data_IF_522257224896
#
_entry.id   IF_522257224896
#
_cell.length_a   1.000
_cell.length_b   1.000
_cell.length_c   1.000
_cell.angle_alpha   90.00
_cell.angle_beta   90.00
_cell.angle_gamma   90.00
#
_symmetry.space_group_name_H-M   'P 1'
#
loop_
_entity.id
_entity.type
_entity.pdbx_description
1 polymer ?
#
# COMPACT_ATOMS: atom_id res chain seq x y z
N UNK A 1 -21.48 9.38 9.78
CA UNK A 1 -20.44 8.19 8.65
C UNK A 1 -20.15 8.53 7.52
N UNK A 2 -20.97 9.46 6.46
CA UNK A 2 -20.28 9.94 5.09
C UNK A 2 -18.70 10.62 5.63
N UNK A 3 -18.87 11.41 6.79
CA UNK A 3 -17.30 12.43 7.02
C UNK A 3 -16.20 11.62 7.26
N UNK A 4 -16.48 10.24 7.57
CA UNK A 4 -15.32 8.98 8.00
C UNK A 4 -15.13 8.64 6.62
N UNK A 5 -15.93 8.31 6.00
CA UNK A 5 -15.84 7.57 4.37
C UNK A 5 -14.94 8.57 3.83
N UNK A 6 -14.98 10.25 3.92
CA UNK A 6 -14.57 11.28 3.11
C UNK A 6 -12.66 11.75 4.21
N UNK A 7 -12.78 11.46 5.18
CA UNK A 7 -11.60 11.19 5.83
C UNK A 7 -10.99 10.82 5.46
N UNK A 8 -11.12 9.32 5.24
CA UNK A 8 -10.33 7.59 5.18
C UNK A 8 -9.90 8.11 3.39
N UNK A 9 -10.91 8.37 2.76
CA UNK A 9 -10.57 9.12 1.50
C UNK A 9 -9.38 9.64 1.26
N UNK A 10 -9.41 10.51 1.59
CA UNK A 10 -8.29 11.87 1.65
C UNK A 10 -6.92 11.73 2.29
N UNK A 11 -6.94 10.73 3.06
CA UNK A 11 -5.85 9.97 3.46
C UNK A 11 -5.42 8.89 2.76
N UNK A 12 -6.15 8.17 2.08
CA UNK A 12 -5.56 7.06 0.82
C UNK A 12 -5.23 8.08 -0.03
N UNK A 13 -5.58 8.84 -0.29
CA UNK A 13 -5.27 10.30 -1.71
C UNK A 13 -3.53 10.54 -1.14
N UNK A 14 -3.86 11.09 -0.07
CA UNK A 14 -2.48 11.09 0.35
C UNK A 14 -1.39 10.36 0.38
N UNK A 15 -1.34 9.22 0.83
CA UNK A 15 -0.58 8.20 1.20
C UNK A 15 -0.31 7.88 -0.17
N UNK A 16 -1.39 7.43 -1.46
CA UNK A 16 -0.82 7.53 -2.90
C UNK A 16 0.39 8.39 -3.33
N UNK A 17 0.07 9.95 -3.08
CA UNK A 17 0.87 10.58 -3.79
C UNK A 17 2.24 10.29 -3.36
N UNK A 18 2.26 10.58 -1.65
CA UNK A 18 3.07 10.16 -1.24
C UNK A 18 4.16 9.31 -1.77
N UNK A 19 3.64 8.11 -1.62
CA UNK A 19 4.11 6.65 -2.68
C UNK A 19 4.59 7.29 -4.29
N UNK A 20 3.85 7.91 -5.10
CA UNK A 20 4.04 8.26 -5.93
C UNK A 20 5.67 9.22 -6.19
N UNK A 21 5.43 9.75 -5.37
CA UNK A 21 6.84 10.83 -4.76
C UNK A 21 7.90 10.28 -4.56
N UNK A 22 7.87 9.32 -3.51
CA UNK A 22 8.86 8.16 -3.19
C UNK A 22 9.52 7.32 -4.19
N UNK A 23 8.68 7.09 -5.37
CA UNK A 23 8.78 6.01 -6.22
C UNK A 23 9.63 7.26 -7.36
N UNK A 24 9.00 8.51 -7.50
CA UNK A 24 9.93 9.75 -8.43
C UNK A 24 11.38 9.49 -7.79
N UNK A 25 11.52 10.03 -6.47
CA UNK A 25 12.62 10.39 -5.90
C UNK A 25 13.52 8.58 -5.62
N UNK A 26 13.13 7.60 -5.89
CA UNK A 26 13.56 6.47 -6.10
C UNK A 26 14.40 6.13 -7.32
N UNK A 27 13.36 6.95 -8.73
CA UNK A 27 13.82 6.37 -9.70
C UNK A 27 15.33 7.40 -9.94
N UNK A 28 15.11 8.76 -9.17
CA UNK A 28 16.68 9.87 -9.30
C UNK A 28 17.72 9.07 -8.38
N UNK A 29 17.28 8.75 -7.20
CA UNK A 29 18.85 7.92 -6.31
C UNK A 29 19.74 7.15 -6.92
N UNK A 30 18.20 6.26 -8.01
CA UNK A 30 19.43 5.01 -8.42
C UNK A 30 20.15 5.37 -9.91
N UNK A 31 19.27 6.59 -10.62
CA UNK A 31 19.82 7.36 -11.69
C UNK A 31 21.00 8.17 -10.94
N UNK A 32 21.31 8.78 -10.53
CA UNK A 32 22.28 9.68 -9.56
C UNK A 32 23.46 8.68 -9.20
N UNK A 33 22.97 7.30 -8.86
CA UNK A 33 24.12 6.02 -8.00
C UNK A 33 24.57 5.41 -9.22
N UNK A 34 24.01 5.18 -10.41
CA UNK A 34 24.51 4.68 -11.66
C UNK A 34 25.46 5.64 -12.61
N UNK A 35 25.29 7.15 -12.16
CA UNK A 35 26.00 8.36 -12.78
C UNK A 35 26.97 8.32 -12.23
N UNK A 36 27.06 8.30 -11.13
CA UNK A 36 28.32 8.38 -10.02
C UNK A 36 28.94 7.14 -10.04
N UNK A 37 28.79 5.86 -10.39
CA UNK A 37 29.82 4.41 -11.01
C UNK A 37 30.18 4.63 -11.82
N UNK A 38 29.78 5.73 -12.96
CA UNK A 38 30.11 5.98 -14.17
C UNK A 38 31.57 6.78 -14.36
N UNK A 39 31.58 7.99 -13.12
CA UNK A 39 32.45 8.56 -12.78
C UNK A 39 33.30 8.32 -11.93
N UNK A 40 33.60 7.41 -11.13
CA UNK A 40 34.15 6.59 -10.46
C UNK A 40 33.62 6.98 -8.87
N UNK A 41 32.58 7.55 -8.49
CA UNK A 41 32.28 7.76 -7.48
C UNK A 41 30.77 7.53 -6.85
N UNK A 42 30.50 6.23 -6.64
CA UNK A 42 29.25 5.73 -6.36
C UNK A 42 28.79 6.76 -4.96
N UNK A 43 26.95 6.29 -5.17
CA UNK A 43 26.69 7.14 -4.00
C UNK A 43 26.62 5.95 -2.86
N UNK A 44 27.43 6.32 -1.89
CA UNK A 44 27.34 5.22 -0.31
C UNK A 44 26.10 5.23 0.58
N UNK A 45 25.23 4.25 0.42
CA UNK A 45 24.36 4.38 1.07
C UNK A 45 23.06 4.52 0.24
N UNK A 46 22.79 4.29 -0.94
CA UNK A 46 22.20 4.39 -2.03
C UNK A 46 21.10 3.14 -2.02
N UNK A 47 21.84 2.29 -2.38
CA UNK A 47 21.19 0.99 -1.99
C UNK A 47 20.45 1.02 -0.49
N UNK A 48 20.91 0.83 0.51
CA UNK A 48 20.13 0.95 1.49
C UNK A 48 19.08 1.71 1.76
N UNK A 49 18.93 3.25 1.31
CA UNK A 49 18.08 4.02 1.07
C UNK A 49 17.07 3.87 0.54
N UNK A 50 17.30 3.40 -0.59
CA UNK A 50 16.12 2.71 -1.37
C UNK A 50 15.58 1.66 -0.84
N UNK A 51 16.44 0.89 -0.49
CA UNK A 51 15.90 -0.77 -0.09
C UNK A 51 14.93 -0.28 0.97
N UNK A 52 15.79 -0.09 1.95
CA UNK A 52 14.94 -0.13 3.44
C UNK A 52 13.51 1.36 3.59
N UNK A 53 14.34 2.13 2.91
CA UNK A 53 13.29 3.54 3.57
C UNK A 53 12.11 3.63 2.05
N UNK A 54 12.67 3.87 0.36
CA UNK A 54 11.71 4.23 -0.81
C UNK A 54 10.64 2.89 -1.05
N UNK A 55 11.38 1.90 -0.76
CA UNK A 55 10.76 0.65 -1.29
C UNK A 55 9.46 0.64 0.21
N UNK A 56 9.78 0.41 0.83
CA UNK A 56 8.33 0.52 2.64
C UNK A 56 7.84 1.35 2.03
N UNK A 57 7.85 2.63 1.58
CA UNK A 57 6.96 4.00 1.77
C UNK A 57 6.01 3.62 0.66
N UNK A 58 6.63 3.35 -0.59
CA UNK A 58 6.22 2.83 -2.14
C UNK A 58 5.08 1.73 -1.84
N UNK A 59 5.47 0.48 -1.40
CA UNK A 59 4.71 -0.68 -1.47
C UNK A 59 3.87 -0.15 -0.54
N UNK A 60 3.96 -0.04 1.06
CA UNK A 60 2.74 0.27 2.00
C UNK A 60 1.73 1.46 1.51
N UNK A 61 2.27 3.13 1.03
CA UNK A 61 1.50 3.70 0.73
C UNK A 61 0.40 3.38 0.05
N UNK A 62 1.04 2.73 -1.03
CA UNK A 62 0.13 2.78 -2.28
C UNK A 62 -1.02 1.48 -2.02
N UNK A 63 -0.86 0.66 -1.45
CA UNK A 63 -1.58 -0.84 -0.99
C UNK A 63 -3.08 0.00 -0.68
N UNK A 64 -3.70 1.08 -0.06
CA UNK A 64 -5.02 1.33 0.45
C UNK A 64 -5.76 1.24 -0.66
N UNK A 65 -4.97 2.49 -1.83
CA UNK A 65 -6.14 3.11 -2.71
C UNK A 65 -5.57 2.13 -3.94
N UNK A 66 -4.50 1.01 -4.14
CA UNK A 66 -4.78 -0.12 -5.13
C UNK A 66 -5.86 -1.17 -4.76
N UNK A 67 -5.90 -1.30 -3.24
CA UNK A 67 -7.27 -2.30 -2.69
C UNK A 67 -8.10 -1.39 -3.33
N UNK A 68 -8.57 -0.35 -2.98
CA UNK A 68 -10.01 0.18 -4.05
C UNK A 68 -9.82 -0.17 -5.71
N UNK A 69 -9.06 0.85 -5.74
CA UNK A 69 -8.76 0.40 -7.36
C UNK A 69 -9.00 -0.82 -8.65
N UNK A 70 -8.28 -1.93 -7.81
CA UNK A 70 -8.32 -3.46 -8.19
C UNK A 70 -8.51 -4.20 -7.32
N UNK A 71 -8.81 -4.10 -6.31
CA UNK A 71 -9.50 -5.31 -5.26
C UNK A 71 -10.59 -5.69 -5.40
N UNK A 72 -12.09 -4.74 -6.23
CA UNK A 72 -12.96 -5.53 -6.59
C UNK A 72 -12.89 -6.53 -7.59
N UNK A 73 -11.92 -5.84 -9.03
CA UNK A 73 -11.74 -7.02 -9.91
C UNK A 73 -11.71 -8.31 -9.62
N UNK A 74 -11.34 -8.80 -8.64
CA UNK A 74 -11.18 -10.27 -7.91
C UNK A 74 -12.34 -10.47 -7.18
N UNK A 75 -12.80 -9.97 -6.62
CA UNK A 75 -14.36 -9.87 -6.04
C UNK A 75 -15.52 -10.55 -7.08
N UNK A 76 -15.54 -9.79 -7.84
CA UNK A 76 -15.77 -9.56 -9.15
C UNK A 76 -15.89 -10.85 -10.10
N UNK A 77 -14.34 -11.18 -10.71
CA UNK A 77 -14.22 -12.56 -10.78
C UNK A 77 -14.51 -13.81 -10.56
N UNK A 78 -14.70 -13.88 -8.70
CA UNK A 78 -14.99 -15.20 -8.07
C UNK A 78 -16.68 -15.12 -8.15
N UNK A 79 -17.26 -14.05 -8.19
CA UNK A 79 -18.48 -13.60 -8.63
C UNK A 79 -19.60 -14.34 -9.37
N UNK A 80 -18.57 -13.52 -10.50
CA UNK A 80 -19.22 -14.35 -12.07
C UNK A 80 -19.03 -16.05 -11.94
N UNK A 81 -18.27 -16.45 -11.32
CA UNK A 81 -18.10 -18.03 -11.50
C UNK A 81 -18.88 -18.70 -10.41
N UNK A 82 -18.92 -17.82 -9.48
CA UNK A 82 -20.35 -18.21 -8.53
C UNK A 82 -22.00 -17.66 -8.37
N UNK A 83 -22.66 -17.43 -9.57
CA UNK A 83 -23.24 -17.29 -9.95
C UNK A 83 -24.64 -17.07 -9.51
N UNK A 84 -24.83 -17.84 -8.03
CA UNK A 84 -26.01 -18.65 -7.45
C UNK A 84 -26.40 -18.32 -6.31
N UNK A 85 -25.51 -17.28 -5.72
CA UNK A 85 -25.58 -16.48 -4.05
C UNK A 85 -26.51 -15.69 -4.59
N UNK A 86 -28.04 -15.24 -4.17
CA UNK A 86 -28.81 -14.17 -3.99
C UNK A 86 -27.94 -12.63 -2.74
N UNK A 87 -27.30 -12.13 -2.88
CA UNK A 87 -27.33 -10.79 -1.84
C UNK A 87 -25.57 -10.59 -1.12
N UNK A 88 -25.20 -9.72 -0.58
CA UNK A 88 -24.13 -8.76 -0.64
C UNK A 88 -23.45 -9.46 0.16
N UNK A 89 -24.32 -10.67 0.73
CA UNK A 89 -23.12 -11.27 2.06
C UNK A 89 -21.75 -11.68 1.37
N UNK A 90 -21.61 -12.24 0.20
CA UNK A 90 -20.03 -12.82 -0.43
C UNK A 90 -19.09 -11.88 -0.03
N UNK A 91 -19.38 -10.20 -0.92
CA UNK A 91 -18.11 -9.15 -0.52
C UNK A 91 -18.14 -9.09 0.94
N UNK A 92 -19.07 -9.17 1.68
CA UNK A 92 -18.88 -8.80 3.34
C UNK A 92 -17.75 -9.81 3.70
N UNK A 93 -18.67 -11.19 3.67
CA UNK A 93 -17.36 -12.35 3.99
C UNK A 93 -15.57 -11.98 3.53
N UNK A 94 -15.77 -12.14 2.21
CA UNK A 94 -14.30 -11.51 1.70
C UNK A 94 -13.30 -10.39 2.63
N UNK A 95 -14.33 -9.30 2.66
CA UNK A 95 -13.82 -8.21 3.35
C UNK A 95 -13.54 -8.53 4.94
N UNK A 96 -14.15 -9.01 5.21
CA UNK A 96 -14.16 -9.67 7.20
C UNK A 96 -12.78 -10.46 6.87
N UNK A 97 -12.48 -11.52 6.07
CA UNK A 97 -11.70 -12.62 5.41
C UNK A 97 -9.89 -11.22 5.83
N UNK A 98 -10.05 -10.70 5.09
CA UNK A 98 -9.05 -9.94 4.44
C UNK A 98 -8.64 -9.38 5.57
N UNK A 99 -9.92 -8.33 6.22
CA UNK A 99 -9.69 -7.54 7.30
C UNK A 99 -9.14 -8.41 8.67
N UNK A 100 -9.12 -9.57 8.78
CA UNK A 100 -8.72 -10.25 9.77
C UNK A 100 -7.26 -10.83 9.36
N UNK A 101 -7.23 -11.03 8.03
CA UNK A 101 -5.35 -11.51 7.35
C UNK A 101 -4.85 -10.28 7.95
N UNK A 102 -5.23 -8.82 7.10
CA UNK A 102 -4.33 -7.87 7.53
C UNK A 102 -4.49 -7.12 8.80
N UNK A 103 -5.68 -7.21 9.73
CA UNK A 103 -5.72 -7.58 11.08
C UNK A 103 -4.02 -7.74 12.05
N UNK A 104 -4.15 -9.08 11.60
CA UNK A 104 -3.10 -10.15 12.34
C UNK A 104 -1.42 -9.56 11.71
N UNK A 105 -1.74 -9.49 10.16
CA UNK A 105 -0.72 -8.17 9.82
C UNK A 105 -0.07 -7.04 10.59
N UNK A 106 -1.12 -5.85 11.23
CA UNK A 106 -0.96 -4.67 11.55
C UNK A 106 -0.48 -4.82 12.89
N UNK A 107 -0.77 -6.36 13.74
CA UNK A 107 -0.23 -6.59 15.01
C UNK A 107 1.10 -6.67 14.64
N UNK A 108 1.25 -8.09 13.89
CA UNK A 108 3.22 -8.08 14.02
C UNK A 108 3.66 -6.87 13.77
N UNK A 109 3.45 -6.25 12.11
CA UNK A 109 3.88 -5.05 12.11
C UNK A 109 4.17 -3.76 13.03
N UNK A 110 3.29 -3.61 13.98
CA UNK A 110 3.12 -2.53 15.05
C UNK A 110 4.15 -3.39 16.15
N UNK A 111 3.89 -4.59 16.57
CA UNK A 111 4.79 -4.95 17.42
C UNK A 111 6.44 -5.31 16.91
N UNK A 112 6.99 -5.43 15.63
CA UNK A 112 8.20 -5.20 15.44
C UNK A 112 8.14 -3.68 15.27
N UNK A 113 7.74 -2.88 14.65
CA UNK A 113 8.02 -1.18 14.60
C UNK A 113 8.68 -0.89 15.86
N UNK A 114 7.64 -1.56 16.89
CA UNK A 114 7.86 -0.78 18.23
C UNK A 114 9.15 -1.57 19.00
N UNK A 115 9.62 -3.27 18.78
CA UNK A 115 10.76 -4.01 19.11
C UNK A 115 11.95 -2.96 18.58
N UNK A 116 11.82 -2.73 17.07
CA UNK A 116 13.02 -1.82 16.48
C UNK A 116 13.01 -0.29 16.79
N UNK A 117 12.34 0.28 17.77
CA UNK A 117 12.56 1.53 17.81
C UNK A 117 13.07 1.70 19.52
N UNK A 118 12.37 0.54 20.23
CA UNK A 118 13.08 0.28 21.48
C UNK A 118 14.74 -0.21 21.17
N UNK A 119 15.11 -1.31 20.67
CA UNK A 119 16.32 -1.53 20.42
C UNK A 119 16.96 -0.70 19.86
N UNK A 120 16.70 0.45 19.09
CA UNK A 120 17.68 1.95 18.55
C UNK A 120 18.32 0.79 17.32
N UNK A 121 17.83 0.06 16.83
CA UNK A 121 18.66 -0.47 15.96
C UNK A 121 19.35 0.49 14.49
N UNK A 122 20.67 0.13 14.67
CA UNK A 122 21.28 1.11 13.57
C UNK A 122 22.11 -0.02 13.04
N UNK A 123 22.07 -0.22 11.75
CA UNK A 123 22.81 -0.87 11.23
C UNK A 123 24.55 -1.07 11.58
N UNK A 124 24.83 -2.23 11.65
CA UNK A 124 26.52 -2.35 11.81
C UNK A 124 27.33 -2.31 10.07
N UNK A 125 27.53 -1.07 10.66
CA UNK A 125 28.18 -0.73 9.11
C UNK A 125 28.52 1.04 9.26
N UNK A 126 29.52 1.52 8.58
CA UNK A 126 30.55 2.51 8.69
C UNK A 126 29.31 3.52 9.03
N UNK A 127 28.38 3.80 8.15
CA UNK A 127 27.06 4.91 8.72
C UNK A 127 26.04 4.57 9.15
N UNK A 128 25.97 4.82 10.34
CA UNK A 128 24.82 4.81 11.17
C UNK A 128 23.40 5.21 10.82
N UNK A 129 22.74 4.96 9.84
CA UNK A 129 21.79 5.42 9.60
C UNK A 129 20.46 4.61 10.22
N UNK A 130 19.25 5.83 11.10
CA UNK A 130 18.66 5.20 12.09
C UNK A 130 17.21 4.35 11.09
N UNK A 131 17.28 2.83 10.74
CA UNK A 131 16.71 2.13 9.95
C UNK A 131 15.09 2.03 11.13
N UNK A 132 15.33 2.34 12.12
CA UNK A 132 14.03 2.03 12.96
C UNK A 132 12.60 2.96 12.36
N UNK A 133 13.18 4.01 11.83
CA UNK A 133 12.55 5.03 11.54
C UNK A 133 11.60 4.85 10.34
N UNK A 134 12.17 3.32 9.20
CA UNK A 134 11.26 3.00 8.10
C UNK A 134 10.19 2.24 8.40
N UNK A 135 10.48 1.77 9.58
CA UNK A 135 9.45 0.46 10.19
C UNK A 135 8.39 0.95 10.69
N UNK A 136 8.22 2.27 10.60
CA UNK A 136 6.84 2.93 11.11
C UNK A 136 5.73 3.12 9.75
N UNK A 137 6.50 2.81 8.48
CA UNK A 137 5.84 2.86 7.54
C UNK A 137 5.07 2.23 6.69
N UNK A 138 5.04 0.85 7.38
CA UNK A 138 4.74 -0.67 7.59
C UNK A 138 3.38 -0.58 8.18
N UNK A 139 2.91 -0.32 9.57
CA UNK A 139 1.90 -0.32 10.19
C UNK A 139 1.19 0.48 10.12
N UNK A 140 1.48 1.64 9.32
CA UNK A 140 0.85 2.90 8.90
C UNK A 140 0.04 2.44 7.83
N UNK A 141 0.48 2.16 6.65
CA UNK A 141 0.28 1.01 5.39
C UNK A 141 -1.14 0.54 5.91
N UNK A 142 -0.84 -0.89 6.94
CA UNK A 142 -1.51 -1.65 6.71
C UNK A 142 -2.86 -1.10 7.77
N UNK A 143 -2.49 -0.25 8.60
CA UNK A 143 -3.39 0.61 9.38
C UNK A 143 -4.98 0.84 8.57
N UNK A 144 -4.01 2.00 7.49
CA UNK A 144 -4.94 2.52 6.53
C UNK A 144 -5.44 1.40 5.81
N UNK A 145 -5.06 0.72 5.08
CA UNK A 145 -5.88 -0.16 4.12
C UNK A 145 -6.98 -1.26 5.50
N UNK A 146 -6.49 -1.51 6.84
CA UNK A 146 -7.80 -2.21 7.74
C UNK A 146 -8.79 -1.18 8.21
N UNK A 147 -8.71 0.42 8.21
CA UNK A 147 -9.52 0.95 8.56
C UNK A 147 -10.73 1.12 7.25
N UNK A 148 -10.06 0.84 5.72
CA UNK A 148 -10.75 0.64 4.47
C UNK A 148 -11.52 -0.43 4.37
N UNK A 149 -10.67 -1.58 4.68
CA UNK A 149 -11.62 -3.50 4.58
C UNK A 149 -12.82 -2.69 5.66
N UNK A 150 -12.73 -2.37 7.16
CA UNK A 150 -13.70 -2.04 8.04
C UNK A 150 -14.94 -1.26 7.36
N UNK A 151 -14.77 -0.27 6.69
CA UNK A 151 -15.45 0.55 6.30
C UNK A 151 -16.37 -0.09 4.94
N UNK A 152 -15.90 -1.03 3.94
CA UNK A 152 -16.31 -1.66 2.63
C UNK A 152 -17.29 -2.82 3.35
N UNK A 153 -17.29 -3.50 4.87
CA UNK A 153 -17.78 -4.24 5.71
C UNK A 153 -18.88 -3.95 6.11
N UNK A 154 -19.20 -2.12 6.58
CA UNK A 154 -20.04 -1.33 6.97
C UNK A 154 -21.09 -0.89 5.66
N UNK A 155 -20.42 -0.46 4.50
CA UNK A 155 -20.87 -0.14 3.69
C UNK A 155 -20.44 -1.24 2.36
N UNK A 156 -20.82 -2.06 2.17
CA UNK A 156 -20.64 -2.85 0.72
C UNK A 156 -20.23 -1.56 -0.24
N UNK A 157 -19.35 -1.66 -1.42
CA UNK A 157 -19.86 -0.98 -2.02
C UNK A 157 -20.49 -2.04 -3.53
N UNK A 158 -21.40 -1.82 -3.40
CA UNK A 158 -21.93 -2.42 -5.16
C UNK A 158 -21.35 -2.18 -6.09
N UNK A 159 -20.09 -2.97 -6.59
CA UNK A 159 -19.28 -3.14 -7.64
C UNK A 159 -20.30 -2.52 -8.94
N UNK A 160 -20.94 -1.66 -9.31
CA UNK A 160 -21.76 -1.57 -9.95
C UNK A 160 -21.36 -0.21 -10.81
N UNK A 161 -20.56 -0.11 -11.44
CA UNK A 161 -20.44 1.19 -12.80
C UNK A 161 -18.89 1.33 -13.01
N UNK A 162 -18.70 0.21 -13.59
CA UNK A 162 -17.60 0.05 -14.69
C UNK A 162 -17.83 1.03 -15.81
N UNK A 163 -17.59 2.05 -16.16
CA UNK A 163 -17.51 3.19 -17.03
C UNK A 163 -17.49 1.92 -18.43
N UNK A 164 -18.64 1.86 -19.37
CA UNK A 164 -18.97 1.51 -20.57
C UNK A 164 -18.27 1.83 -21.67
N UNK A 165 -16.94 2.83 -21.75
CA UNK A 165 -16.50 3.83 -22.13
C UNK A 165 -15.31 3.05 -22.95
N UNK A 166 -14.72 2.13 -22.63
CA UNK A 166 -12.90 1.76 -23.35
C UNK A 166 -13.14 1.07 -24.27
N UNK A 167 -14.46 0.73 -24.58
CA UNK A 167 -14.51 -0.98 -25.97
C UNK A 167 -14.87 -0.45 -27.41
N UNK A 168 -15.06 0.55 -27.24
CA UNK A 168 -14.92 1.27 -28.68
C UNK A 168 -14.32 2.63 -29.36
N UNK A 169 -13.29 2.27 -29.43
CA UNK A 169 -12.04 2.73 -30.24
C UNK A 169 -10.90 2.42 -31.29
N UNK A 170 -11.08 1.18 -31.91
CA UNK A 170 -10.32 0.51 -32.82
C UNK A 170 -10.76 -0.65 -33.50
N UNK A 171 -12.14 0.04 -33.92
CA UNK A 171 -11.97 -0.76 -35.55
C UNK A 171 -12.93 0.76 -36.54
N UNK A 172 -12.29 1.33 -36.73
CA UNK A 172 -12.23 2.07 -38.32
C UNK A 172 -10.92 1.99 -38.89
#
# INVERSE_FOLDING_TARGET
>A
MIGIERAVGRLERAADLLAGIALIAMMLVISADALGRLFGAPLQGAYEFTAYYLMVVVAFMALPRSYVTGGQVRLELMERWLKRAPGNLWPRLVSAMLLAAFGVLLWFATEEALRRIAERETTFGVIQWPLYLSYLWMPLGVALLSARLALDILRPREAGELPETAATGGAE
#
